data_IF_152855753690
#
_entry.id   IF_152855753690
#
_cell.length_a   1.000
_cell.length_b   1.000
_cell.length_c   1.000
_cell.angle_alpha   90.00
_cell.angle_beta   90.00
_cell.angle_gamma   90.00
#
_symmetry.space_group_name_H-M   'P 1'
#
loop_
_entity.id
_entity.type
_entity.pdbx_description
1 polymer ?
#
# COMPACT_ATOMS: atom_id res chain seq x y z
N UNK A 1 3.16 -29.31 15.60
CA UNK A 1 4.51 -28.68 14.85
C UNK A 1 4.65 -28.35 14.09
N UNK A 2 4.38 -26.95 13.56
CA UNK A 2 3.86 -26.41 12.62
C UNK A 2 5.30 -25.67 11.85
N UNK A 3 6.19 -26.11 12.00
CA UNK A 3 7.34 -26.01 11.10
C UNK A 3 7.22 -26.91 9.89
N UNK A 4 6.43 -27.86 9.42
CA UNK A 4 6.80 -27.94 8.24
C UNK A 4 5.70 -26.87 7.22
N UNK A 5 5.03 -26.24 8.05
CA UNK A 5 3.83 -25.58 7.48
C UNK A 5 4.04 -23.67 7.28
N UNK A 6 5.01 -23.74 8.20
CA UNK A 6 5.17 -22.53 8.47
C UNK A 6 6.30 -22.30 6.92
N UNK A 7 7.02 -23.44 6.91
CA UNK A 7 8.42 -23.53 5.59
C UNK A 7 7.47 -23.35 4.27
N UNK A 8 5.96 -24.21 4.54
CA UNK A 8 5.37 -24.37 3.08
C UNK A 8 4.94 -22.76 2.63
N UNK A 9 3.93 -22.10 3.55
CA UNK A 9 3.72 -20.89 3.71
C UNK A 9 4.39 -20.00 2.99
N UNK A 10 5.73 -20.43 3.84
CA UNK A 10 6.70 -19.11 3.62
C UNK A 10 7.65 -19.05 2.00
N UNK A 11 7.54 -20.37 1.48
CA UNK A 11 7.91 -20.63 0.07
C UNK A 11 6.86 -19.99 -1.01
N UNK A 12 5.78 -20.05 -0.45
CA UNK A 12 4.54 -19.35 -1.53
C UNK A 12 4.45 -18.06 -1.33
N UNK A 13 4.97 -17.74 -0.05
CA UNK A 13 4.94 -15.67 0.26
C UNK A 13 5.72 -15.40 -0.44
N UNK A 14 7.00 -15.63 -1.06
CA UNK A 14 8.07 -15.20 -1.37
C UNK A 14 8.08 -15.61 -2.98
N UNK A 15 7.22 -16.68 -3.45
CA UNK A 15 7.14 -16.53 -5.11
C UNK A 15 5.91 -15.62 -5.45
N UNK A 16 4.63 -15.69 -4.63
CA UNK A 16 4.04 -14.60 -4.69
C UNK A 16 4.11 -13.19 -4.66
N UNK A 17 5.42 -12.73 -3.76
CA UNK A 17 5.59 -11.44 -3.58
C UNK A 17 7.24 -11.11 -5.22
N UNK A 18 7.84 -12.51 -5.52
CA UNK A 18 8.45 -12.04 -6.53
C UNK A 18 7.43 -12.29 -7.70
N UNK A 19 6.78 -12.70 -8.10
CA UNK A 19 5.64 -12.50 -9.41
C UNK A 19 4.73 -10.85 -9.29
N UNK A 20 4.70 -10.23 -7.56
CA UNK A 20 4.06 -9.52 -7.75
C UNK A 20 4.74 -8.10 -7.93
N UNK A 21 6.34 -8.61 -7.73
CA UNK A 21 7.17 -7.43 -7.95
C UNK A 21 7.38 -7.40 -9.33
N UNK A 22 7.93 -8.51 -9.57
CA UNK A 22 7.65 -8.78 -11.69
C UNK A 22 6.47 -7.93 -12.27
N UNK A 23 5.44 -8.42 -12.09
CA UNK A 23 3.99 -7.10 -12.59
C UNK A 23 4.32 -6.19 -12.06
N UNK A 24 4.76 -5.78 -10.85
CA UNK A 24 4.92 -4.17 -10.77
C UNK A 24 5.65 -3.17 -11.72
N UNK A 25 6.76 -4.23 -11.87
CA UNK A 25 8.36 -3.62 -12.64
C UNK A 25 7.85 -3.66 -14.51
N UNK A 26 6.94 -4.90 -14.75
CA UNK A 26 6.07 -4.61 -16.28
C UNK A 26 5.18 -3.65 -16.05
N UNK A 27 4.26 -3.36 -15.16
CA UNK A 27 2.95 -2.00 -14.95
C UNK A 27 3.86 -0.59 -15.09
N UNK A 28 5.12 -0.86 -14.50
CA UNK A 28 6.17 0.75 -14.92
C UNK A 28 6.48 0.82 -15.97
N UNK A 29 6.56 -0.15 -16.62
CA UNK A 29 7.19 -0.39 -17.83
C UNK A 29 6.35 0.09 -19.01
N UNK A 30 4.93 -0.45 -19.17
CA UNK A 30 3.69 0.12 -18.82
C UNK A 30 3.68 1.64 -19.15
N UNK A 31 3.81 1.99 -18.00
CA UNK A 31 3.68 3.29 -17.74
C UNK A 31 4.09 4.20 -18.51
N UNK A 32 5.66 3.96 -18.32
CA UNK A 32 7.03 4.43 -19.55
C UNK A 32 6.48 4.56 -20.90
N UNK A 33 5.50 3.85 -21.53
CA UNK A 33 4.86 3.84 -22.91
C UNK A 33 3.77 4.59 -22.76
N UNK A 34 3.09 4.09 -22.03
CA UNK A 34 1.44 4.86 -22.07
C UNK A 34 0.91 6.29 -21.68
N UNK A 35 1.87 6.79 -20.61
CA UNK A 35 1.78 7.77 -19.84
C UNK A 35 3.42 8.81 -19.09
N UNK A 36 3.75 8.63 -20.04
CA UNK A 36 5.55 9.61 -19.85
C UNK A 36 5.16 10.46 -18.91
N UNK A 37 4.37 12.01 -19.03
CA UNK A 37 3.82 12.26 -17.89
C UNK A 37 3.63 11.77 -16.43
N UNK A 38 3.05 10.72 -16.53
CA UNK A 38 2.80 10.08 -15.01
C UNK A 38 4.24 9.44 -14.31
N UNK A 39 4.81 8.96 -15.88
CA UNK A 39 6.52 8.47 -14.86
C UNK A 39 6.89 9.41 -14.57
N UNK A 40 7.14 10.89 -15.31
CA UNK A 40 7.89 11.82 -15.01
C UNK A 40 8.11 12.60 -13.54
N UNK A 41 6.39 12.27 -13.12
CA UNK A 41 6.03 12.71 -11.87
C UNK A 41 6.20 11.86 -10.74
N UNK A 42 6.48 10.59 -11.27
CA UNK A 42 6.73 9.42 -10.47
C UNK A 42 7.88 9.98 -10.13
N UNK A 43 9.40 10.12 -10.74
CA UNK A 43 10.35 10.58 -10.67
C UNK A 43 10.96 11.98 -10.09
N UNK A 44 9.31 12.68 -9.99
CA UNK A 44 10.04 13.93 -9.35
C UNK A 44 8.97 14.75 -8.17
N UNK A 45 8.20 15.09 -8.10
CA UNK A 45 7.44 14.94 -6.88
C UNK A 45 6.98 14.00 -5.92
N UNK A 46 6.88 12.82 -6.42
CA UNK A 46 6.64 11.50 -5.76
C UNK A 46 7.70 10.24 -6.01
N UNK A 47 8.71 10.78 -5.98
CA UNK A 47 10.12 10.32 -6.22
C UNK A 47 10.28 9.87 -4.21
N UNK A 48 10.04 10.42 -3.27
CA UNK A 48 10.68 10.28 -1.88
C UNK A 48 9.68 8.86 -1.39
N UNK A 49 8.36 9.18 -1.74
CA UNK A 49 7.03 8.39 -1.17
C UNK A 49 6.99 7.07 -2.26
N UNK A 50 7.56 6.86 -3.73
CA UNK A 50 8.11 5.89 -4.34
C UNK A 50 9.61 5.18 -3.78
N UNK A 51 10.35 5.81 -3.60
CA UNK A 51 11.54 5.11 -2.45
C UNK A 51 10.79 4.74 -1.46
N UNK A 52 10.60 5.38 -0.47
CA UNK A 52 9.95 4.59 0.82
C UNK A 52 9.28 3.26 0.67
N UNK A 53 8.43 3.14 -0.19
CA UNK A 53 7.60 2.05 -0.76
C UNK A 53 8.74 0.47 -1.22
N UNK A 54 9.45 0.81 -2.50
CA UNK A 54 10.38 -0.17 -2.64
C UNK A 54 11.35 -0.40 -1.32
N UNK A 55 11.89 0.62 -1.20
CA UNK A 55 13.08 0.07 0.32
C UNK A 55 12.00 -0.27 1.40
N UNK A 56 10.85 -0.42 1.64
CA UNK A 56 10.18 -1.24 2.66
C UNK A 56 9.78 -2.34 1.71
N UNK A 57 9.19 -2.30 0.89
CA UNK A 57 8.97 -3.76 0.05
C UNK A 57 10.25 -4.47 -0.27
N UNK A 58 11.25 -3.97 -0.44
CA UNK A 58 12.54 -4.73 -0.38
C UNK A 58 13.16 -5.36 0.90
N UNK A 59 12.89 -4.35 2.08
CA UNK A 59 13.22 -4.71 3.39
C UNK A 59 12.84 -5.82 3.76
N UNK A 60 11.38 -5.60 3.67
CA UNK A 60 10.13 -7.00 3.90
C UNK A 60 10.70 -8.12 3.31
N UNK A 61 10.74 -8.55 2.21
CA UNK A 61 10.93 -9.36 1.17
C UNK A 61 12.47 -10.07 2.02
N UNK A 62 13.68 -8.78 1.79
CA UNK A 62 14.87 -9.72 2.53
C UNK A 62 14.92 -10.32 4.04
N UNK A 63 13.87 -9.39 5.18
CA UNK A 63 13.95 -9.87 6.20
C UNK A 63 12.70 -10.67 6.39
N UNK A 64 11.43 -11.22 5.90
CA UNK A 64 10.93 -12.70 5.40
C UNK A 64 11.26 -13.61 6.06
N UNK A 65 12.62 -13.97 6.08
CA UNK A 65 13.15 -15.18 6.47
C UNK A 65 14.18 -15.20 8.03
N UNK A 66 14.18 -13.39 8.29
CA UNK A 66 15.18 -13.32 9.59
C UNK A 66 14.51 -12.22 10.47
N UNK A 67 13.32 -11.87 10.30
CA UNK A 67 13.12 -10.78 11.05
C UNK A 67 11.38 -11.57 11.67
N UNK A 68 11.22 -10.84 12.84
CA UNK A 68 9.76 -10.94 13.46
C UNK A 68 8.52 -11.32 12.44
N UNK A 69 7.63 -11.83 12.47
CA UNK A 69 6.55 -11.54 11.67
C UNK A 69 5.80 -9.84 11.66
N UNK A 70 6.27 -9.42 13.08
CA UNK A 70 5.39 -7.92 13.43
C UNK A 70 6.31 -7.05 12.37
N UNK A 71 7.63 -7.00 12.18
CA UNK A 71 8.36 -6.04 11.53
C UNK A 71 7.82 -6.14 10.23
N UNK A 72 7.92 -7.41 9.73
CA UNK A 72 7.80 -7.57 7.76
C UNK A 72 6.62 -6.79 7.44
N UNK A 73 5.80 -7.32 8.84
CA UNK A 73 3.83 -6.39 8.24
C UNK A 73 3.97 -5.29 8.56
N UNK A 74 4.68 -4.07 9.17
CA UNK A 74 4.96 -3.29 8.86
C UNK A 74 5.31 -2.57 7.82
N UNK A 75 6.49 -3.33 7.42
CA UNK A 75 7.33 -3.10 6.60
C UNK A 75 6.43 -2.90 5.26
N UNK A 76 5.47 -3.99 5.10
CA UNK A 76 5.01 -4.41 3.98
C UNK A 76 3.80 -3.86 3.88
N UNK A 77 3.21 -2.83 4.98
CA UNK A 77 1.90 -2.21 4.89
C UNK A 77 2.51 -0.32 4.77
N UNK A 78 3.29 -0.23 5.23
CA UNK A 78 3.91 0.96 5.29
C UNK A 78 4.70 0.86 3.54
N UNK A 79 5.03 -0.23 2.45
CA UNK A 79 5.30 -0.05 1.48
C UNK A 79 4.00 0.17 0.69
N UNK A 80 3.04 -0.42 1.02
CA UNK A 80 1.42 -0.16 0.21
C UNK A 80 0.84 0.91 0.64
N UNK A 81 1.06 1.60 1.82
CA UNK A 81 0.45 2.96 2.30
C UNK A 81 1.29 4.17 1.25
N UNK A 82 2.56 3.73 0.99
CA UNK A 82 3.47 4.93 0.69
C UNK A 82 3.57 4.64 -1.37
N UNK A 83 3.20 3.78 -1.40
CA UNK A 83 2.72 3.31 -3.09
C UNK A 83 1.65 3.90 -3.56
N UNK A 84 0.83 3.61 -2.52
CA UNK A 84 -1.25 4.27 -2.79
C UNK A 84 -0.55 6.34 -2.48
N UNK A 85 -0.06 6.59 -1.90
CA UNK A 85 0.58 7.67 -1.89
C UNK A 85 1.27 8.32 -2.71
N UNK A 86 1.95 7.72 -3.58
CA UNK A 86 2.92 8.18 -4.63
C UNK A 86 1.81 7.85 -5.80
N UNK A 87 1.23 7.01 -6.23
CA UNK A 87 0.13 7.15 -7.12
C UNK A 87 -0.80 8.38 -7.17
N UNK A 88 -1.57 8.83 -5.87
CA UNK A 88 -2.19 9.39 -6.03
C UNK A 88 -1.41 10.73 -6.36
N UNK A 89 -0.56 11.35 -5.86
CA UNK A 89 0.95 13.02 -6.30
C UNK A 89 0.82 12.70 -7.72
N UNK A 90 1.35 11.24 -8.36
CA UNK A 90 1.44 11.20 -10.25
C UNK A 90 0.32 11.72 -10.17
N UNK A 91 -0.78 11.38 -9.90
CA UNK A 91 -2.30 12.35 -11.00
C UNK A 91 -2.51 13.59 -10.76
N UNK A 92 -2.51 13.94 -9.30
CA UNK A 92 -3.15 15.47 -8.90
C UNK A 92 -2.10 16.92 -10.16
N UNK A 93 -3.03 17.48 -10.51
CA UNK A 93 -4.58 17.84 -10.19
C UNK A 93 -5.75 16.90 -10.92
N UNK A 94 -5.13 15.84 -12.07
CA UNK A 94 -6.32 15.02 -13.14
C UNK A 94 -6.53 14.20 -12.05
N UNK A 95 -8.11 14.11 -12.96
CA UNK A 95 -9.00 12.65 -11.91
C UNK A 95 -9.05 11.68 -12.93
N UNK A 96 -8.65 11.90 -14.04
CA UNK A 96 -8.93 11.00 -15.30
C UNK A 96 -7.98 11.62 -16.70
N UNK A 97 -7.23 10.42 -16.77
CA UNK A 97 -6.16 11.04 -17.58
C UNK A 97 -5.72 12.81 -17.86
N UNK A 98 -5.01 13.64 -19.04
CA UNK A 98 -5.27 14.67 -18.83
C UNK A 98 -6.20 15.74 -18.93
N UNK A 99 -7.19 15.30 -19.33
CA UNK A 99 -8.67 16.39 -19.90
C UNK A 99 -9.73 16.82 -18.64
N UNK A 100 -9.55 15.74 -17.30
CA UNK A 100 -10.48 16.21 -16.43
C UNK A 100 -9.54 16.84 -15.07
N UNK A 101 -9.52 17.93 -14.55
CA UNK A 101 -9.17 18.34 -13.31
C UNK A 101 -9.93 17.63 -12.34
N UNK A 102 -9.23 17.48 -10.79
CA UNK A 102 -10.24 17.53 -9.68
C UNK A 102 -11.52 18.32 -9.73
N UNK A 103 -10.96 19.13 -9.46
CA UNK A 103 -11.72 20.73 -9.62
C UNK A 103 -13.10 20.66 -10.55
N UNK A 104 -12.69 20.29 -11.52
CA UNK A 104 -13.84 20.40 -12.80
C UNK A 104 -14.79 19.63 -11.83
N UNK A 105 -14.16 18.55 -12.12
CA UNK A 105 -15.10 16.97 -11.63
C UNK A 105 -15.59 17.34 -10.05
N UNK A 106 -15.18 18.02 -9.77
CA UNK A 106 -15.95 18.27 -7.61
C UNK A 106 -17.27 18.00 -7.96
N UNK A 107 -17.53 17.53 -7.33
CA UNK A 107 -19.34 17.87 -6.36
C UNK A 107 -19.23 18.78 -5.91
N UNK A 108 -20.66 19.76 -5.78
CA UNK A 108 -20.84 21.27 -5.18
C UNK A 108 -20.47 20.52 -3.67
N UNK A 109 -20.21 21.87 -2.92
CA UNK A 109 -19.71 21.89 -2.07
C UNK A 109 -20.23 21.29 -0.80
N UNK A 110 -21.42 21.10 -0.53
CA UNK A 110 -22.05 20.99 0.77
C UNK A 110 -22.10 18.89 0.70
N UNK A 111 -22.08 17.96 -0.63
CA UNK A 111 -21.96 17.07 -1.18
C UNK A 111 -20.29 16.83 -0.36
N UNK A 112 -19.25 17.25 -0.87
CA UNK A 112 -17.94 16.98 -0.82
C UNK A 112 -17.82 17.33 1.08
N UNK A 113 -18.33 17.91 1.72
CA UNK A 113 -18.46 18.60 2.81
C UNK A 113 -18.90 17.00 3.71
N UNK A 114 -20.14 16.52 3.36
CA UNK A 114 -20.57 15.53 3.69
C UNK A 114 -19.76 14.44 3.78
N UNK A 115 -19.28 14.31 2.69
CA UNK A 115 -18.26 13.33 2.55
C UNK A 115 -17.46 13.11 2.96
N UNK A 116 -16.63 14.34 3.32
CA UNK A 116 -15.43 13.96 4.34
C UNK A 116 -15.87 13.96 5.56
N UNK A 117 -16.99 14.39 6.37
CA UNK A 117 -17.31 14.29 7.52
C UNK A 117 -17.27 12.49 7.47
N UNK A 118 -18.30 11.88 6.14
CA UNK A 118 -18.36 10.39 6.64
C UNK A 118 -17.70 9.52 6.24
N UNK A 119 -16.64 9.79 5.53
CA UNK A 119 -15.11 9.17 5.45
C UNK A 119 -14.23 9.83 6.84
N UNK A 120 -14.22 10.72 7.45
CA UNK A 120 -13.84 10.96 8.62
C UNK A 120 -14.25 9.82 9.48
N UNK A 121 -15.44 9.85 9.62
CA UNK A 121 -16.39 8.56 10.70
C UNK A 121 -15.76 7.98 10.82
N UNK A 122 -15.85 6.86 9.34
CA UNK A 122 -15.56 6.02 8.72
C UNK A 122 -14.05 5.13 9.56
N UNK A 123 -13.52 6.25 9.28
CA UNK A 123 -12.31 5.87 9.51
C UNK A 123 -11.53 5.89 10.98
N UNK A 124 -12.08 6.97 11.65
CA UNK A 124 -12.44 7.03 13.38
C UNK A 124 -12.86 5.77 13.97
N UNK A 125 -14.04 5.13 12.79
CA UNK A 125 -14.59 3.69 13.89
C UNK A 125 -14.22 2.38 13.30
N UNK A 126 -13.71 2.81 11.95
CA UNK A 126 -12.87 1.18 11.56
C UNK A 126 -11.43 0.79 11.86
N UNK A 127 -10.79 2.12 11.92
CA UNK A 127 -9.74 1.75 12.14
C UNK A 127 -9.05 1.16 13.63
N UNK A 128 -9.91 1.80 14.43
CA UNK A 128 -9.66 1.09 15.61
C UNK A 128 -10.32 -0.12 16.13
N UNK A 129 -11.32 -0.29 15.92
CA UNK A 129 -11.98 -1.74 15.53
C UNK A 129 -10.73 -2.16 15.01
N UNK A 130 -9.99 -2.41 13.96
CA UNK A 130 -9.46 -3.83 13.24
C UNK A 130 -8.30 -3.50 14.16
N UNK A 131 -7.82 -2.59 14.99
CA UNK A 131 -6.58 -2.34 15.47
C UNK A 131 -6.85 -2.97 17.00
N UNK A 132 -7.85 -2.94 17.53
CA UNK A 132 -8.33 -4.03 18.65
C UNK A 132 -8.73 -5.78 18.24
N UNK A 133 -9.12 -5.70 17.10
CA UNK A 133 -9.48 -6.74 16.75
C UNK A 133 -8.11 -7.56 16.39
N UNK A 134 -7.23 -7.04 15.50
CA UNK A 134 -5.92 -7.31 15.46
C UNK A 134 -4.81 -7.97 16.82
N UNK A 135 -5.48 -6.86 17.64
CA UNK A 135 -4.28 -6.78 19.30
C UNK A 135 -4.82 -8.10 20.00
N UNK A 136 -6.25 -8.29 19.59
CA UNK A 136 -6.84 -9.33 20.13
C UNK A 136 -6.54 -10.64 19.73
N UNK A 137 -6.54 -10.74 18.66
CA UNK A 137 -6.15 -11.86 18.16
C UNK A 137 -4.77 -12.65 18.24
N UNK A 138 -3.87 -11.53 18.47
CA UNK A 138 -2.62 -11.89 18.38
C UNK A 138 -2.08 -12.29 20.32
N UNK A 139 -2.76 -11.65 20.97
CA UNK A 139 -2.77 -11.81 22.27
C UNK A 139 -3.29 -13.72 22.18
N UNK A 140 -4.48 -13.65 22.11
CA UNK A 140 -5.60 -15.22 22.51
C UNK A 140 -3.82 -16.08 21.44
N UNK A 141 -3.69 -16.18 20.49
CA UNK A 141 -2.33 -16.91 19.71
C UNK A 141 -0.70 -17.24 20.94
N UNK A 142 -0.86 -16.41 22.19
CA UNK A 142 0.16 -16.24 22.90
C UNK A 142 -0.14 -17.27 23.94
N UNK A 143 -1.54 -17.40 24.37
CA UNK A 143 -1.86 -18.37 25.51
C UNK A 143 -1.85 -19.61 25.20
N UNK A 144 -2.03 -19.89 23.82
CA UNK A 144 -1.92 -21.41 23.18
C UNK A 144 -0.77 -21.80 23.17
N UNK A 145 0.26 -21.10 23.25
CA UNK A 145 1.63 -21.63 22.93
C UNK A 145 2.70 -22.11 24.42
#
# INVERSE_FOLDING_TARGET
GDGPLEAWFRRRAWLAAWFSGAMALGGLAGARADAPRLFGRLFGEALPLTALSVLSGGAALLLVRRASPRVVRYLAGGAVGALVLAWGSGQYPYLLGDHTTIDSAAAPESSLATLTVVFGLAVLLVVPSLALLYVLQQRAHLEDT
#
